data_IF_562792822392
#
_entry.id   IF_562792822392
#
_cell.length_a   1.000
_cell.length_b   1.000
_cell.length_c   1.000
_cell.angle_alpha   90.00
_cell.angle_beta   90.00
_cell.angle_gamma   90.00
#
_symmetry.space_group_name_H-M   'P 1'
#
loop_
_entity.id
_entity.type
_entity.pdbx_description
1 polymer ?
#
# COMPACT_ATOMS: atom_id res chain seq x y z
N UNK A 1 10.57 -12.97 -8.06
CA UNK A 1 9.64 -12.66 -7.04
C UNK A 1 8.26 -13.16 -6.79
N UNK A 2 7.72 -12.62 -5.90
CA UNK A 2 6.54 -13.41 -5.25
C UNK A 2 5.15 -12.24 -5.51
N UNK A 3 3.74 -13.24 -5.37
CA UNK A 3 2.89 -12.59 -5.19
C UNK A 3 2.18 -12.74 -4.17
N UNK A 4 1.34 -12.36 -3.10
CA UNK A 4 0.66 -12.96 -1.65
C UNK A 4 -0.95 -11.84 -2.05
N UNK A 5 -1.44 -12.19 -1.45
CA UNK A 5 -3.48 -11.51 -1.59
C UNK A 5 -3.94 -12.38 -0.59
N UNK A 6 -4.40 -11.47 -0.05
CA UNK A 6 -5.32 -11.80 0.68
C UNK A 6 -6.87 -10.94 1.07
N UNK A 7 -7.80 -11.39 0.11
CA UNK A 7 -9.08 -11.02 -0.52
C UNK A 7 -8.85 -10.90 -1.84
N UNK A 8 -9.41 -10.13 -2.30
CA UNK A 8 -9.33 -9.45 -3.96
C UNK A 8 -7.61 -9.27 -4.48
N UNK A 9 -7.17 -9.16 -5.31
CA UNK A 9 -5.73 -8.76 -5.80
C UNK A 9 -5.14 -9.85 -6.82
N UNK A 10 -5.47 -10.92 -7.20
CA UNK A 10 -5.11 -11.88 -8.02
C UNK A 10 -5.01 -11.47 -9.58
N UNK A 11 -5.50 -10.07 -10.09
CA UNK A 11 -5.33 -9.67 -11.28
C UNK A 11 -3.96 -9.10 -11.45
N UNK A 12 -3.17 -8.85 -10.32
CA UNK A 12 -1.93 -8.34 -10.47
C UNK A 12 -0.96 -9.52 -10.91
N UNK A 13 -0.73 -10.51 -10.51
CA UNK A 13 0.07 -11.98 -10.66
C UNK A 13 -0.39 -12.17 -11.79
N UNK A 14 -1.82 -12.06 -12.48
CA UNK A 14 -2.65 -12.76 -13.72
C UNK A 14 -2.30 -11.63 -14.79
N UNK A 15 -2.02 -10.40 -14.80
CA UNK A 15 -1.18 -9.28 -15.55
C UNK A 15 0.10 -9.63 -16.10
N UNK A 16 0.91 -10.39 -15.34
CA UNK A 16 2.43 -10.93 -15.67
C UNK A 16 2.36 -11.90 -16.22
N UNK A 17 1.20 -12.59 -15.79
CA UNK A 17 1.42 -14.19 -16.48
C UNK A 17 0.88 -14.10 -17.82
N UNK A 18 -0.09 -13.32 -18.24
CA UNK A 18 -0.69 -13.14 -19.48
C UNK A 18 0.54 -12.14 -20.74
N UNK A 19 1.29 -11.58 -19.85
CA UNK A 19 2.62 -10.77 -20.43
C UNK A 19 3.52 -11.97 -21.13
N UNK A 20 3.53 -13.07 -20.52
CA UNK A 20 4.61 -13.54 -20.74
C UNK A 20 5.67 -13.62 -20.29
N UNK A 21 6.84 -14.65 -20.05
CA UNK A 21 8.53 -14.20 -19.53
C UNK A 21 7.99 -14.74 -18.19
N UNK A 22 7.17 -14.82 -17.63
CA UNK A 22 6.74 -15.00 -15.93
C UNK A 22 8.21 -15.82 -15.55
N UNK A 23 8.27 -17.02 -16.02
CA UNK A 23 8.69 -18.06 -15.20
C UNK A 23 10.09 -17.87 -14.72
N UNK A 24 10.90 -16.80 -15.42
CA UNK A 24 12.29 -16.56 -14.98
C UNK A 24 11.71 -15.17 -14.00
N UNK A 25 10.77 -14.81 -13.74
CA UNK A 25 10.34 -13.90 -12.77
C UNK A 25 9.30 -13.64 -11.59
N UNK A 26 8.66 -14.90 -11.72
CA UNK A 26 7.22 -14.86 -11.11
C UNK A 26 8.04 -16.42 -9.97
N UNK A 27 8.44 -16.82 -9.04
CA UNK A 27 8.59 -17.90 -8.13
C UNK A 27 7.33 -18.17 -7.45
N UNK A 28 6.87 -17.81 -7.33
CA UNK A 28 5.42 -18.08 -6.68
C UNK A 28 4.17 -16.85 -6.44
N UNK A 29 3.09 -17.34 -6.70
CA UNK A 29 2.02 -16.38 -6.26
C UNK A 29 0.78 -16.94 -5.32
N UNK A 30 0.50 -16.69 -4.73
CA UNK A 30 -0.36 -17.16 -3.41
C UNK A 30 -1.86 -16.79 -2.77
N UNK A 31 -2.48 -17.17 -3.00
CA UNK A 31 -4.41 -16.48 -2.22
C UNK A 31 -4.35 -17.00 -0.77
N UNK A 32 -4.00 -16.69 0.31
CA UNK A 32 -4.62 -16.97 1.30
C UNK A 32 -6.18 -16.21 1.85
N UNK A 33 -7.35 -16.72 1.46
CA UNK A 33 -8.60 -16.60 1.48
C UNK A 33 -9.16 -16.85 2.42
N UNK A 34 -8.77 -17.57 3.09
CA UNK A 34 -9.52 -18.53 4.46
C UNK A 34 -8.64 -17.52 5.71
N UNK A 35 -9.55 -17.30 6.86
CA UNK A 35 -8.80 -16.40 7.84
C UNK A 35 -7.96 -16.76 8.58
N UNK A 36 -8.35 -18.20 8.76
CA UNK A 36 -7.67 -19.42 9.54
C UNK A 36 -6.07 -19.48 9.06
N UNK A 37 -6.40 -19.89 7.33
CA UNK A 37 -5.26 -19.94 7.03
C UNK A 37 -4.28 -18.84 6.94
N UNK A 38 -5.05 -17.85 6.44
CA UNK A 38 -4.09 -16.49 6.59
C UNK A 38 -3.36 -16.43 8.04
N UNK A 39 -3.84 -16.44 9.20
CA UNK A 39 -3.41 -16.21 10.37
C UNK A 39 -2.35 -17.39 10.37
N UNK A 40 -2.63 -18.60 10.10
CA UNK A 40 -1.74 -19.40 10.17
C UNK A 40 -0.21 -19.20 9.83
N UNK A 41 -0.37 -18.54 8.39
CA UNK A 41 0.87 -17.87 7.89
C UNK A 41 1.71 -16.93 8.43
N UNK A 42 0.28 -15.56 9.01
CA UNK A 42 0.98 -14.31 9.16
C UNK A 42 0.66 -13.86 10.51
N UNK A 43 0.19 -15.14 10.89
CA UNK A 43 0.09 -14.29 12.88
C UNK A 43 -1.53 -14.15 12.67
N UNK A 44 -1.68 -13.85 13.65
CA UNK A 44 -3.09 -12.97 14.34
C UNK A 44 -2.62 -11.33 14.57
N UNK A 45 -3.89 -10.70 14.13
CA UNK A 45 -3.82 -9.66 14.46
C UNK A 45 -4.42 -8.39 15.96
N UNK A 46 -3.89 -8.38 16.21
CA UNK A 46 -4.61 -7.90 17.98
C UNK A 46 -6.18 -7.07 17.46
N UNK A 47 -6.25 -6.92 16.68
CA UNK A 47 -7.78 -6.03 16.20
C UNK A 47 -8.45 -6.92 15.65
N UNK A 48 -8.27 -8.15 15.53
CA UNK A 48 -8.27 -8.87 14.53
C UNK A 48 -9.11 -9.02 13.11
N UNK A 49 -8.57 -7.65 12.58
CA UNK A 49 -8.63 -7.31 10.99
C UNK A 49 -7.27 -8.06 10.32
N UNK A 50 -8.44 -8.02 8.72
CA UNK A 50 -7.09 -8.54 7.82
C UNK A 50 -6.51 -7.46 7.02
N UNK A 51 -7.56 -6.14 6.66
CA UNK A 51 -7.16 -5.24 5.80
C UNK A 51 -6.55 -4.36 6.87
N UNK A 52 -5.11 -4.38 6.79
CA UNK A 52 -4.29 -3.43 7.46
C UNK A 52 -3.28 -3.22 7.33
N UNK A 53 -2.92 -1.98 7.61
CA UNK A 53 -1.11 -1.95 7.21
C UNK A 53 -0.08 -3.00 7.74
N UNK A 54 -0.40 -3.66 9.23
CA UNK A 54 0.39 -4.28 10.10
C UNK A 54 0.33 -5.89 8.74
N UNK A 55 -0.81 -5.90 8.72
CA UNK A 55 -0.87 -7.67 7.93
C UNK A 55 -0.33 -7.55 6.65
N UNK A 56 -0.24 -6.12 5.61
CA UNK A 56 0.20 -6.40 4.61
C UNK A 56 1.61 -6.21 4.59
N UNK A 57 2.43 -5.92 5.67
CA UNK A 57 3.45 -5.22 6.73
C UNK A 57 4.50 -7.05 6.57
N UNK A 58 3.75 -7.57 7.54
CA UNK A 58 4.25 -9.19 7.91
C UNK A 58 4.01 -9.96 6.84
N UNK A 59 2.87 -9.84 5.87
CA UNK A 59 3.28 -10.61 4.49
C UNK A 59 4.11 -9.93 3.55
N UNK A 60 4.73 -9.07 3.18
CA UNK A 60 5.84 -8.92 2.53
C UNK A 60 7.51 -9.19 3.61
N UNK A 61 7.48 -9.15 4.39
CA UNK A 61 8.61 -9.69 5.01
C UNK A 61 8.60 -10.91 5.16
N UNK A 62 7.30 -12.10 5.49
CA UNK A 62 7.20 -13.05 5.25
C UNK A 62 7.82 -13.89 3.36
N UNK A 63 6.99 -13.17 2.73
CA UNK A 63 7.18 -13.88 1.34
C UNK A 63 8.88 -13.29 0.89
N UNK A 64 9.53 -12.77 1.70
CA UNK A 64 10.50 -12.34 0.96
C UNK A 64 11.44 -13.63 1.79
N UNK A 65 11.41 -13.29 3.19
CA UNK A 65 12.19 -14.78 3.41
C UNK A 65 11.75 -15.47 3.19
N UNK A 66 10.68 -16.08 2.71
CA UNK A 66 10.32 -17.41 2.49
C UNK A 66 10.82 -17.86 1.06
N UNK A 67 11.26 -16.76 0.23
CA UNK A 67 11.62 -16.32 -1.16
C UNK A 67 13.17 -16.62 -1.04
N UNK A 68 13.46 -16.05 -0.55
CA UNK A 68 15.70 -16.33 0.17
C UNK A 68 15.44 -17.26 0.30
N UNK A 69 14.91 -17.77 1.34
CA UNK A 69 14.82 -19.49 1.84
C UNK A 69 15.32 -20.59 0.47
N UNK A 70 13.89 -20.41 -0.25
CA UNK A 70 13.30 -21.41 -1.14
C UNK A 70 14.35 -21.18 -2.76
N UNK A 71 14.73 -19.94 -2.53
CA UNK A 71 15.57 -19.99 -4.11
C UNK A 71 17.45 -19.91 -3.68
N UNK A 72 17.45 -20.04 -2.22
CA UNK A 72 18.57 -20.72 -2.21
C UNK A 72 19.65 -19.11 -2.39
N UNK A 73 19.67 -17.62 -1.50
CA UNK A 73 20.49 -16.70 -1.92
C UNK A 73 21.73 -16.91 -2.08
N UNK A 74 22.58 -17.91 -1.54
CA UNK A 74 23.95 -18.32 -1.82
C UNK A 74 24.44 -19.00 -3.11
N UNK A 75 23.30 -19.30 -3.74
CA UNK A 75 23.72 -20.44 -4.64
C UNK A 75 22.83 -19.11 -5.91
N UNK A 76 21.99 -18.13 -5.94
CA UNK A 76 22.05 -17.38 -6.40
C UNK A 76 22.37 -15.71 -6.09
N UNK A 77 23.38 -15.57 -6.08
CA UNK A 77 23.84 -13.99 -5.50
C UNK A 77 23.65 -12.93 -6.47
N UNK A 78 23.52 -12.78 -7.44
CA UNK A 78 22.73 -11.75 -8.86
C UNK A 78 21.57 -11.89 -8.41
N UNK A 79 20.60 -12.61 -7.82
CA UNK A 79 19.05 -12.45 -8.39
C UNK A 79 18.51 -11.04 -7.09
N UNK A 80 17.90 -10.06 -7.48
CA UNK A 80 16.95 -9.24 -7.37
C UNK A 80 15.67 -10.28 -6.56
N UNK A 81 15.44 -9.75 -5.55
CA UNK A 81 14.31 -10.52 -4.86
C UNK A 81 12.79 -9.21 -4.80
N UNK A 82 11.69 -9.82 -4.90
CA UNK A 82 10.61 -8.78 -4.78
C UNK A 82 9.62 -9.92 -4.07
N UNK A 83 8.95 -8.92 -3.12
CA UNK A 83 7.46 -9.16 -2.85
C UNK A 83 6.95 -8.38 -3.12
N UNK A 84 5.29 -8.92 -3.64
CA UNK A 84 4.15 -8.31 -3.45
C UNK A 84 2.74 -8.49 -2.82
N UNK A 85 2.50 -7.51 -2.21
CA UNK A 85 1.54 -8.21 -1.64
C UNK A 85 0.30 -6.97 -0.95
N UNK A 86 -1.15 -7.68 -1.37
CA UNK A 86 -2.01 -6.54 -1.05
C UNK A 86 -2.94 -7.69 -0.12
N UNK A 87 -3.88 -6.83 0.90
CA UNK A 87 -4.93 -7.28 1.64
C UNK A 87 -5.86 -6.11 1.21
N UNK A 88 -7.03 -7.04 0.48
CA UNK A 88 -8.07 -5.96 0.26
C UNK A 88 -9.33 -7.07 0.10
N UNK A 89 -10.19 -5.74 0.54
CA UNK A 89 -11.82 -5.70 0.52
C UNK A 89 -12.51 -5.49 -0.52
N UNK A 90 -13.22 -5.64 -1.46
CA UNK A 90 -14.23 -5.53 -2.34
C UNK A 90 -15.47 -4.73 -1.99
N UNK A 91 -16.35 -4.04 -2.84
CA UNK A 91 -17.14 -3.82 -2.24
C UNK A 91 -18.15 -4.65 -2.02
N UNK A 92 -19.25 -4.93 -0.90
CA UNK A 92 -20.30 -6.20 -0.50
C UNK A 92 -21.24 -6.37 -1.26
N UNK A 93 -21.82 -7.60 -1.36
CA UNK A 93 -22.83 -8.21 -2.03
C UNK A 93 -24.07 -7.19 -1.67
N UNK A 94 -24.21 -6.35 -0.36
CA UNK A 94 -25.06 -5.70 -0.34
C UNK A 94 -25.34 -4.63 -0.87
N UNK A 95 -23.30 -3.41 -1.14
CA UNK A 95 -22.75 -2.53 -1.81
C UNK A 95 -23.00 -1.50 -0.41
N UNK A 96 -23.32 -1.90 0.74
CA UNK A 96 -23.05 -0.81 1.82
C UNK A 96 -21.90 -0.64 2.23
N UNK A 97 -20.71 -1.54 1.83
CA UNK A 97 -19.35 -0.97 2.89
C UNK A 97 -18.71 -0.63 1.24
N UNK A 98 -17.76 0.22 0.70
CA UNK A 98 -16.80 0.61 -0.07
C UNK A 98 -16.11 -0.19 0.26
N UNK A 99 -15.13 -0.66 -1.19
CA UNK A 99 -14.05 -1.21 -0.92
C UNK A 99 -13.02 -0.62 -0.63
N UNK A 100 -12.14 -1.32 0.10
CA UNK A 100 -10.46 -0.65 0.36
C UNK A 100 -9.68 -1.43 0.51
N UNK A 101 -8.13 -1.54 0.82
CA UNK A 101 -7.25 -2.12 1.07
C UNK A 101 -5.63 -1.30 1.15
N UNK A 102 -4.92 -2.47 1.18
CA UNK A 102 -3.68 -2.49 1.54
C UNK A 102 -2.92 -3.05 0.68
N UNK A 103 -1.80 -2.64 -0.42
CA UNK A 103 -1.08 -3.28 -1.21
C UNK A 103 0.29 -2.22 -0.90
N UNK A 104 1.57 -3.15 -1.43
CA UNK A 104 2.83 -2.78 -1.51
C UNK A 104 3.78 -3.85 -1.79
N UNK A 105 4.85 -3.23 -2.06
CA UNK A 105 5.99 -4.33 -2.50
C UNK A 105 7.37 -3.69 -1.82
N UNK A 106 7.98 -4.61 -1.55
CA UNK A 106 9.54 -4.70 -0.67
C UNK A 106 10.23 -5.33 -2.08
N UNK A 107 11.47 -4.88 -2.46
CA UNK A 107 12.26 -5.07 -3.58
C UNK A 107 14.04 -4.25 -3.22
N UNK A 108 14.27 -5.35 -4.27
CA UNK A 108 15.99 -4.48 -4.23
C UNK A 108 16.16 -4.34 -5.68
N UNK A 109 17.23 -3.47 -5.65
CA UNK A 109 17.52 -3.13 -7.00
C UNK A 109 18.71 -3.25 -7.45
N UNK A 110 19.54 -3.56 -6.27
CA UNK A 110 20.51 -4.52 -6.71
C UNK A 110 20.75 -5.61 -5.44
N UNK A 111 21.38 -6.42 -6.30
CA UNK A 111 21.37 -7.56 -5.24
C UNK A 111 22.44 -8.06 -3.62
N UNK A 112 22.55 -6.88 -3.50
CA UNK A 112 23.44 -6.50 -2.36
C UNK A 112 23.11 -5.62 -1.47
N UNK A 113 21.63 -5.00 -2.17
CA UNK A 113 21.64 -4.15 -1.28
C UNK A 113 20.31 -4.45 -0.69
N UNK A 114 20.26 -3.88 0.79
CA UNK A 114 18.93 -3.72 1.80
C UNK A 114 17.76 -3.89 0.98
N UNK A 115 16.72 -4.04 1.89
CA UNK A 115 15.17 -4.25 0.98
C UNK A 115 14.53 -2.56 1.04
N UNK A 116 14.23 -2.14 0.12
CA UNK A 116 13.55 -0.80 0.30
C UNK A 116 11.52 -1.23 0.02
N UNK A 117 10.36 -0.41 0.86
CA UNK A 117 9.34 -0.40 0.68
C UNK A 117 8.72 0.23 -0.04
N UNK A 118 7.62 0.21 -0.67
CA UNK A 118 6.27 0.92 -1.09
C UNK A 118 5.14 0.32 -0.23
N UNK A 119 4.30 1.21 0.61
CA UNK A 119 3.19 0.83 1.15
C UNK A 119 2.10 1.92 0.49
N UNK A 120 0.87 1.34 0.51
CA UNK A 120 -0.21 2.82 0.03
C UNK A 120 -1.84 2.21 0.34
N UNK A 121 -2.29 2.77 1.01
CA UNK A 121 -3.90 2.44 1.00
C UNK A 121 -4.58 2.76 -0.15
N UNK A 122 -5.85 1.93 -0.65
CA UNK A 122 -6.88 2.43 -1.86
C UNK A 122 -8.04 2.46 -0.96
N UNK A 123 -8.79 3.27 -2.01
CA UNK A 123 -10.13 3.27 -1.70
C UNK A 123 -11.35 3.12 -3.17
N UNK A 124 -11.89 2.29 -3.08
CA UNK A 124 -12.37 1.85 -4.82
C UNK A 124 -13.84 3.34 -4.77
N UNK A 125 -13.91 3.40 -5.73
CA UNK A 125 -15.17 4.41 -5.74
C UNK A 125 -16.25 3.64 -6.79
N UNK A 126 -15.34 2.83 -7.84
CA UNK A 126 -16.97 1.61 -8.49
C UNK A 126 -17.62 1.15 -7.23
N UNK A 127 -18.72 0.47 -7.92
CA UNK A 127 -20.04 0.20 -7.28
C UNK A 127 -19.99 -1.32 -7.96
N UNK A 128 -18.75 -1.91 -8.82
CA UNK A 128 -18.92 -3.25 -8.96
C UNK A 128 -17.07 -3.62 -8.48
N UNK A 129 -17.87 -5.14 -7.97
CA UNK A 129 -16.25 -5.56 -7.40
C UNK A 129 -15.72 -6.54 -8.39
N UNK A 130 -15.70 -6.52 -9.53
CA UNK A 130 -14.55 -6.91 -10.25
C UNK A 130 -14.35 -5.64 -10.86
N UNK A 131 -14.89 -4.80 -11.32
CA UNK A 131 -14.07 -3.72 -11.87
C UNK A 131 -13.10 -2.94 -10.61
N UNK A 132 -13.59 -2.95 -9.30
CA UNK A 132 -12.58 -2.65 -8.19
C UNK A 132 -11.53 -3.84 -8.56
N UNK A 133 -11.41 -5.18 -9.10
CA UNK A 133 -10.38 -6.13 -9.02
C UNK A 133 -9.48 -5.73 -10.21
N UNK A 134 -10.34 -4.91 -11.48
CA UNK A 134 -9.33 -4.98 -12.47
C UNK A 134 -8.43 -3.24 -12.39
N UNK A 135 -9.09 -2.64 -11.52
CA UNK A 135 -8.77 -1.63 -11.32
C UNK A 135 -6.94 -1.55 -10.26
N UNK A 136 -7.46 -2.80 -9.25
CA UNK A 136 -6.67 -2.78 -8.29
C UNK A 136 -5.23 -3.67 -9.10
N UNK A 137 -5.77 -4.50 -9.85
CA UNK A 137 -4.52 -5.40 -10.96
C UNK A 137 -3.70 -4.45 -11.97
N UNK A 138 -4.48 -3.32 -12.31
CA UNK A 138 -3.58 -2.51 -12.85
C UNK A 138 -2.94 -1.41 -12.47
N UNK A 139 -3.14 -1.05 -10.72
CA UNK A 139 -2.63 -0.54 -9.64
C UNK A 139 -1.35 -0.88 -9.60
N UNK A 140 -1.61 -2.66 -8.77
CA UNK A 140 -0.62 -2.80 -8.84
C UNK A 140 0.64 -3.24 -9.76
N UNK A 141 0.41 -3.76 -11.15
CA UNK A 141 1.65 -3.66 -11.94
C UNK A 141 2.39 -2.20 -11.75
N UNK A 142 1.09 -0.96 -11.94
CA UNK A 142 2.22 0.04 -11.80
C UNK A 142 2.85 0.52 -10.36
N UNK A 143 2.76 0.09 -9.47
CA UNK A 143 3.44 -0.10 -8.48
C UNK A 143 4.55 -0.33 -8.62
N UNK A 144 3.95 -2.45 -9.01
CA UNK A 144 5.98 -3.00 -9.20
C UNK A 144 6.75 -1.88 -10.52
N UNK A 145 6.27 -1.79 -11.35
CA UNK A 145 7.07 -1.25 -12.54
C UNK A 145 7.40 0.38 -11.59
N UNK A 146 6.72 0.44 -11.13
CA UNK A 146 7.39 2.06 -10.85
C UNK A 146 8.20 2.23 -9.69
N UNK A 147 8.26 1.14 -8.75
CA UNK A 147 9.15 0.48 -7.86
C UNK A 147 10.79 0.57 -8.61
N UNK A 148 10.59 -0.56 -9.70
CA UNK A 148 11.95 -0.91 -10.51
C UNK A 148 12.41 0.84 -11.86
N UNK A 149 11.76 1.39 -12.02
CA UNK A 149 11.98 2.26 -13.34
C UNK A 149 12.05 3.45 -13.00
N UNK A 150 11.18 3.50 -11.38
CA UNK A 150 10.90 5.43 -10.96
C UNK A 150 11.11 5.74 -9.80
N UNK A 151 11.72 4.60 -8.86
CA UNK A 151 11.84 4.92 -6.93
C UNK A 151 13.07 6.05 -6.86
N UNK A 152 13.62 6.48 -8.06
CA UNK A 152 14.69 7.37 -7.93
C UNK A 152 13.91 9.24 -8.24
N UNK A 153 12.80 8.67 -8.69
CA UNK A 153 11.67 10.16 -8.68
C UNK A 153 10.54 10.25 -8.03
N UNK A 154 10.36 9.90 -6.62
CA UNK A 154 9.33 9.71 -6.25
C UNK A 154 7.68 10.10 -6.41
N UNK A 155 7.94 11.64 -6.85
CA UNK A 155 6.93 12.21 -7.04
C UNK A 155 6.01 11.71 -8.45
N UNK A 156 7.28 11.58 -9.40
CA UNK A 156 6.79 10.89 -10.77
C UNK A 156 6.33 9.08 -10.93
N UNK A 157 6.25 8.87 -9.56
CA UNK A 157 6.12 7.39 -9.67
C UNK A 157 4.77 7.68 -9.06
N UNK A 158 4.61 8.73 -7.90
CA UNK A 158 3.15 8.84 -7.27
C UNK A 158 2.37 8.86 -8.98
N UNK A 159 2.74 9.97 -9.62
CA UNK A 159 1.53 10.23 -10.82
C UNK A 159 1.25 8.84 -11.63
N UNK A 160 3.20 8.20 -11.88
CA UNK A 160 2.65 7.08 -12.91
C UNK A 160 1.88 6.23 -12.42
N UNK A 161 1.49 5.89 -10.94
CA UNK A 161 0.74 4.95 -10.40
C UNK A 161 -1.30 4.86 -10.90
N UNK A 162 -1.45 5.97 -11.48
CA UNK A 162 -2.20 5.83 -12.35
C UNK A 162 -2.79 6.16 -13.60
N UNK A 163 -1.35 5.58 -14.08
CA UNK A 163 -0.94 5.06 -15.57
C UNK A 163 -2.09 3.81 -16.00
N UNK A 164 -3.00 4.01 -17.11
CA UNK A 164 -4.09 3.12 -17.61
C UNK A 164 -5.49 2.88 -16.38
N UNK A 165 -5.40 3.80 -15.51
CA UNK A 165 -6.77 3.91 -14.95
C UNK A 165 -7.80 5.31 -14.70
N UNK A 166 -8.42 5.03 -14.30
CA UNK A 166 -9.39 6.03 -14.77
C UNK A 166 -9.55 6.94 -13.10
N UNK A 167 -9.02 7.87 -13.15
CA UNK A 167 -8.54 9.20 -11.45
C UNK A 167 -10.19 9.04 -10.49
N UNK A 168 -11.03 8.33 -11.47
CA UNK A 168 -12.29 8.31 -10.52
C UNK A 168 -12.62 6.59 -10.13
N UNK A 169 -12.08 5.75 -10.47
CA UNK A 169 -11.93 4.47 -10.03
C UNK A 169 -11.51 3.80 -8.63
N UNK A 170 -10.33 4.62 -8.33
CA UNK A 170 -9.66 4.34 -7.26
C UNK A 170 -8.79 5.38 -6.59
N UNK A 171 -8.81 5.60 -5.47
CA UNK A 171 -7.95 6.65 -4.43
C UNK A 171 -6.66 6.04 -3.91
N UNK A 172 -5.88 6.82 -3.65
CA UNK A 172 -4.99 6.62 -2.95
C UNK A 172 -5.02 7.91 -1.79
N UNK A 173 -5.25 7.60 -0.46
CA UNK A 173 -5.51 7.48 0.58
C UNK A 173 -4.26 8.20 1.27
N UNK A 174 -3.45 6.90 1.48
CA UNK A 174 -2.08 6.76 2.05
C UNK A 174 -1.03 6.56 1.42
N UNK A 175 0.20 6.86 1.14
CA UNK A 175 1.46 6.22 0.55
C UNK A 175 2.56 6.68 1.59
N UNK A 176 3.45 5.37 1.70
CA UNK A 176 4.74 5.72 2.58
C UNK A 176 6.04 4.82 1.85
N UNK A 177 7.01 5.80 1.59
CA UNK A 177 7.90 5.23 0.82
C UNK A 177 9.28 4.71 2.27
N UNK A 178 9.82 3.98 2.65
CA UNK A 178 11.07 3.38 3.23
C UNK A 178 12.07 2.45 2.97
N UNK A 179 13.17 2.32 3.99
CA UNK A 179 14.22 1.79 3.15
C UNK A 179 15.76 2.71 2.70
N UNK A 180 16.91 2.04 2.18
CA UNK A 180 17.81 2.79 1.81
C UNK A 180 18.02 3.62 0.60
N UNK A 181 16.94 3.33 -0.64
CA UNK A 181 17.19 4.10 -1.86
C UNK A 181 15.62 5.04 -1.42
N UNK A 182 14.98 5.13 -0.17
CA UNK A 182 14.26 6.12 0.07
C UNK A 182 14.39 7.10 1.36
N UNK A 183 15.90 7.15 2.21
CA UNK A 183 16.47 7.68 2.75
C UNK A 183 16.06 9.62 3.05
N UNK A 184 16.07 9.82 1.22
CA UNK A 184 15.85 11.27 1.98
C UNK A 184 14.22 11.42 1.54
N UNK A 185 13.49 10.92 1.74
CA UNK A 185 12.35 10.85 0.97
C UNK A 185 11.70 11.25 2.58
N UNK A 186 10.48 12.67 2.00
CA UNK A 186 9.83 12.74 3.35
C UNK A 186 8.31 12.32 3.06
N UNK A 187 7.90 11.67 3.43
CA UNK A 187 6.29 11.42 3.13
C UNK A 187 5.18 11.82 3.21
N UNK A 188 5.10 13.28 4.05
CA UNK A 188 4.36 13.90 4.07
C UNK A 188 4.53 14.90 3.43
N UNK A 189 5.45 15.19 2.27
CA UNK A 189 5.51 16.24 1.28
C UNK A 189 5.00 14.92 -0.18
N UNK A 190 5.00 14.15 -0.53
CA UNK A 190 4.54 12.66 -0.97
C UNK A 190 3.00 12.90 -0.86
N UNK A 191 2.64 12.76 0.26
CA UNK A 191 0.76 12.77 0.88
C UNK A 191 0.32 13.81 0.46
N UNK A 192 1.10 14.90 0.38
CA UNK A 192 0.34 16.12 -0.15
C UNK A 192 0.70 16.28 -1.47
N UNK A 193 1.60 16.00 -2.14
CA UNK A 193 1.33 15.83 -3.88
C UNK A 193 0.28 14.52 -4.34
N UNK A 194 -0.33 13.74 -3.17
CA UNK A 194 -1.61 12.71 -3.75
C UNK A 194 -2.54 13.80 -3.95
N UNK A 195 -2.80 14.90 -2.62
CA UNK A 195 -3.84 15.99 -2.51
C UNK A 195 -3.51 16.74 -3.90
N UNK A 196 -2.69 17.06 -4.10
CA UNK A 196 -2.27 18.35 -5.37
C UNK A 196 -2.26 17.58 -6.36
N UNK A 197 -2.37 16.42 -6.56
CA UNK A 197 -2.32 15.14 -7.98
C UNK A 197 -4.21 15.13 -8.35
N UNK A 198 -5.02 15.50 -7.35
CA UNK A 198 -6.47 15.15 -7.24
C UNK A 198 -6.45 13.80 -6.90
N UNK A 199 -5.44 12.82 -6.43
CA UNK A 199 -5.44 11.52 -6.43
C UNK A 199 -6.27 11.17 -5.18
N UNK A 200 -6.37 12.30 -3.91
CA UNK A 200 -7.71 12.29 -2.76
C UNK A 200 -7.32 13.66 -2.44
N UNK A 201 -8.50 13.87 -1.84
CA UNK A 201 -8.98 15.00 -1.21
C UNK A 201 -8.26 15.26 0.09
N UNK A 202 -7.53 15.00 1.23
CA UNK A 202 -7.57 15.14 2.32
C UNK A 202 -6.15 13.66 2.32
N UNK A 203 -5.28 14.24 3.37
CA UNK A 203 -4.28 13.46 3.69
C UNK A 203 -4.05 14.08 5.27
N UNK A 204 -3.46 12.56 6.36
CA UNK A 204 -3.72 13.20 7.81
C UNK A 204 -2.77 12.73 8.35
N UNK A 205 -1.33 13.66 9.70
CA UNK A 205 -0.60 13.79 10.23
C UNK A 205 -0.80 13.25 11.20
N UNK A 206 -0.64 12.19 12.01
CA UNK A 206 0.32 12.31 13.62
C UNK A 206 0.64 13.30 13.80
N UNK A 207 0.75 13.33 15.37
CA UNK A 207 1.37 14.33 16.25
C UNK A 207 3.04 14.18 15.99
N UNK A 208 3.52 13.23 15.95
CA UNK A 208 4.90 12.84 15.74
C UNK A 208 5.33 13.12 13.84
N UNK A 209 4.26 13.83 13.30
CA UNK A 209 4.39 14.15 11.69
C UNK A 209 3.96 12.55 10.67
N UNK A 210 3.74 11.26 11.22
CA UNK A 210 4.00 10.19 10.50
C UNK A 210 2.46 10.17 9.60
N UNK A 211 2.62 9.71 8.56
CA UNK A 211 1.51 9.53 7.53
C UNK A 211 0.18 8.73 8.70
N UNK A 212 -1.30 8.58 8.79
CA UNK A 212 -1.92 8.18 9.63
C UNK A 212 -3.04 7.87 8.52
N UNK A 213 -3.89 7.00 8.19
CA UNK A 213 -5.03 6.54 7.71
C UNK A 213 -6.41 7.23 8.50
N UNK A 214 -6.78 7.94 8.41
CA UNK A 214 -7.99 8.64 8.95
C UNK A 214 -8.84 7.86 9.39
N UNK A 215 -9.14 6.93 8.49
CA UNK A 215 -10.71 6.05 8.83
C UNK A 215 -10.02 4.88 9.81
N UNK A 216 -9.07 4.69 10.55
CA UNK A 216 -7.82 4.30 11.18
C UNK A 216 -8.50 4.79 12.35
N UNK A 217 -8.25 5.65 12.46
CA UNK A 217 -7.69 7.08 13.78
C UNK A 217 -9.01 7.30 14.30
N UNK A 218 -9.83 7.53 13.28
CA UNK A 218 -11.29 8.45 13.79
C UNK A 218 -12.48 7.31 13.93
N UNK A 219 -12.38 6.14 13.58
CA UNK A 219 -13.65 5.34 13.64
C UNK A 219 -13.82 5.09 14.55
N UNK A 220 -15.27 5.60 15.06
CA UNK A 220 -16.07 5.52 16.07
C UNK A 220 -15.81 6.21 17.51
N UNK A 221 -14.67 7.53 17.13
CA UNK A 221 -13.86 8.29 17.85
C UNK A 221 -15.37 9.76 18.19
N UNK A 222 -15.20 10.14 18.91
CA UNK A 222 -15.82 11.76 19.44
C UNK A 222 -14.55 12.67 18.82
N UNK A 223 -14.68 13.55 18.11
CA UNK A 223 -13.91 14.30 17.27
C UNK A 223 -14.03 15.98 17.64
N UNK A 224 -12.70 16.30 18.32
CA UNK A 224 -13.18 17.91 18.47
C UNK A 224 -12.24 18.49 17.05
N UNK A 225 -12.57 19.17 15.95
CA UNK A 225 -12.00 19.38 14.66
C UNK A 225 -12.05 21.17 15.20
N UNK A 226 -10.63 21.86 15.03
CA UNK A 226 -10.39 22.93 15.09
C UNK A 226 -9.86 23.41 13.42
N UNK A 227 -10.58 24.43 12.62
CA UNK A 227 -10.14 24.54 11.18
C UNK A 227 -9.78 26.13 11.58
N UNK A 228 -8.18 25.93 11.19
CA UNK A 228 -7.14 27.49 11.15
C UNK A 228 -6.40 27.37 10.14
N UNK A 229 -5.41 28.43 9.96
CA UNK A 229 -4.27 28.28 9.62
C UNK A 229 -2.75 27.60 10.26
N UNK A 230 -3.17 27.71 11.59
CA UNK A 230 -1.71 27.40 12.45
C UNK A 230 -0.25 28.13 12.06
N UNK A 231 -0.23 29.02 11.92
CA UNK A 231 1.09 29.76 11.19
C UNK A 231 1.49 30.75 11.86
N UNK A 232 1.86 30.85 13.09
CA UNK A 232 2.23 30.08 13.92
C UNK A 232 0.79 29.62 14.49
N UNK A 233 0.80 28.74 16.17
CA UNK A 233 -0.52 28.66 16.76
C UNK A 233 -0.22 29.71 17.76
N UNK A 234 -1.08 30.30 17.85
CA UNK A 234 -1.62 31.45 18.72
C UNK A 234 -2.23 31.32 20.14
N UNK A 235 -1.92 32.16 21.01
CA UNK A 235 -2.69 31.96 22.15
C UNK A 235 -4.60 31.84 22.25
N UNK A 236 -4.89 32.11 20.91
CA UNK A 236 -5.88 32.43 20.91
C UNK A 236 -6.57 30.69 20.16
N UNK A 237 -5.53 29.51 19.64
CA UNK A 237 -5.83 28.74 19.09
C UNK A 237 -5.80 27.78 20.72
N UNK A 238 -4.67 27.92 21.15
CA UNK A 238 -4.43 27.32 23.03
C UNK A 238 -5.90 27.62 23.63
N UNK A 239 -6.27 28.99 23.77
CA UNK A 239 -7.69 29.31 24.61
C UNK A 239 -8.59 28.33 24.27
N UNK A 240 -8.79 28.02 22.48
CA UNK A 240 -10.06 27.38 21.92
C UNK A 240 -10.14 26.04 22.18
N UNK A 241 -8.95 25.25 22.35
CA UNK A 241 -8.56 23.93 22.72
C UNK A 241 -9.16 23.99 24.20
N UNK A 242 -8.72 24.49 25.07
CA UNK A 242 -8.79 24.24 26.46
C UNK A 242 -10.07 24.52 27.04
N UNK A 243 -10.98 25.40 26.22
CA UNK A 243 -11.93 25.55 26.39
C UNK A 243 -13.65 24.75 26.09
N UNK A 244 -13.25 23.70 24.83
CA UNK A 244 -13.77 22.79 24.23
C UNK A 244 -13.79 21.67 24.59
#
# INVERSE_FOLDING_TARGET
GTFAEIGAGQEVARHFFRSGGASGTIAKTMSAYDKGFSDAIYGIEDDKRYVTKSRLTKMLKHEINLLETRVKRDSNPDKMFFSFANTVATIDFAKKFKGHGWMGIRFQTDSNDDYSEIQMHVRFHLIDAKAQQEALGVMGVNLIYGAYYKHNKPRSLIKYLYDHIDPHAIEIDTINFSGPLFKGVDNRLLSLDLVKNGMTQAVMFGPDGNNILPAAVLYKKNILAIRGSFRPVTKVNEDMYEKS
#
